data_IF_735384192269
#
_entry.id   IF_735384192269
#
_cell.length_a   1.000
_cell.length_b   1.000
_cell.length_c   1.000
_cell.angle_alpha   90.00
_cell.angle_beta   90.00
_cell.angle_gamma   90.00
#
_symmetry.space_group_name_H-M   'P 1'
#
loop_
_entity.id
_entity.type
_entity.pdbx_description
1 polymer ?
#
# COMPACT_ATOMS: atom_id res chain seq x y z
N UNK A 1 9.57 -14.99 3.15
CA UNK A 1 9.03 -14.11 2.45
C UNK A 1 7.84 -14.71 1.55
N UNK A 2 6.51 -14.32 1.44
CA UNK A 2 5.36 -14.55 0.60
C UNK A 2 6.26 -14.42 -0.73
N UNK A 3 6.58 -15.12 -1.71
CA UNK A 3 7.10 -15.07 -3.16
C UNK A 3 6.00 -14.45 -3.69
N UNK A 4 6.03 -12.95 -4.61
CA UNK A 4 5.53 -12.17 -5.67
C UNK A 4 5.43 -12.71 -6.77
N UNK A 5 3.94 -13.74 -7.18
CA UNK A 5 4.10 -14.35 -8.85
C UNK A 5 4.82 -12.94 -9.92
N UNK A 6 5.44 -13.95 -10.63
CA UNK A 6 5.41 -13.49 -11.75
C UNK A 6 4.35 -12.42 -12.42
N UNK A 7 4.25 -11.51 -13.36
CA UNK A 7 3.58 -10.52 -13.60
C UNK A 7 2.32 -9.88 -13.23
N UNK A 8 3.03 -9.78 -11.76
CA UNK A 8 1.98 -8.65 -10.82
C UNK A 8 2.07 -7.34 -10.97
N UNK A 9 0.95 -6.18 -11.31
CA UNK A 9 1.02 -5.17 -11.20
C UNK A 9 1.32 -4.53 -9.64
N UNK A 10 1.70 -3.19 -9.73
CA UNK A 10 1.90 -2.79 -8.39
C UNK A 10 1.30 -1.49 -8.76
N UNK A 11 0.02 -1.05 -8.08
CA UNK A 11 -0.89 0.15 -8.56
C UNK A 11 -0.69 1.01 -7.08
N UNK A 12 -0.40 2.42 -7.14
CA UNK A 12 -0.14 3.59 -6.86
C UNK A 12 -1.73 4.00 -6.73
N UNK A 13 -2.15 4.37 -5.65
CA UNK A 13 -3.63 5.50 -5.23
C UNK A 13 -3.33 6.85 -5.34
N UNK A 14 -3.76 7.43 -6.67
CA UNK A 14 -2.32 9.32 -6.52
C UNK A 14 -3.80 9.62 -5.86
N UNK A 15 -2.95 10.91 -5.27
CA UNK A 15 -3.40 11.71 -3.89
C UNK A 15 -3.71 11.06 -2.83
N UNK A 16 -4.28 11.88 -1.73
CA UNK A 16 -3.94 11.32 -0.19
C UNK A 16 -5.08 10.68 0.16
N UNK A 17 -4.13 9.31 0.87
CA UNK A 17 -5.37 8.18 1.44
C UNK A 17 -5.51 8.26 3.18
N UNK A 18 -6.13 7.92 3.77
CA UNK A 18 -6.35 8.08 5.03
C UNK A 18 -5.71 6.87 5.74
N UNK A 19 -4.76 6.69 6.26
CA UNK A 19 -4.19 5.58 6.78
C UNK A 19 -4.57 5.09 8.00
N UNK A 20 -5.79 5.93 7.99
CA UNK A 20 -6.22 5.05 9.84
C UNK A 20 -6.78 3.81 9.21
N UNK A 21 -7.47 3.83 7.64
CA UNK A 21 -8.07 2.46 7.40
C UNK A 21 -7.06 1.31 7.23
N UNK A 22 -7.52 0.43 7.84
CA UNK A 22 -7.43 -1.39 7.88
C UNK A 22 -7.53 -1.62 6.14
N UNK A 23 -7.57 -2.87 6.16
CA UNK A 23 -7.63 -3.64 4.86
C UNK A 23 -8.82 -3.21 4.11
N UNK A 24 -9.93 -3.82 4.51
CA UNK A 24 -11.23 -3.47 4.08
C UNK A 24 -11.54 -2.31 3.58
N UNK A 25 -11.07 -1.31 4.54
CA UNK A 25 -11.11 -0.14 3.69
C UNK A 25 -10.27 0.49 2.49
N UNK A 26 -8.85 0.27 2.45
CA UNK A 26 -8.09 0.35 1.64
C UNK A 26 -9.12 -0.32 0.46
N UNK A 27 -9.08 -1.47 0.78
CA UNK A 27 -9.62 -2.59 -0.79
C UNK A 27 -11.41 -2.17 -1.09
N UNK A 28 -11.91 -1.20 -0.09
CA UNK A 28 -13.07 -0.40 -1.17
C UNK A 28 -12.20 1.04 -1.44
N UNK A 29 -11.47 1.56 -1.53
CA UNK A 29 -10.99 2.30 -2.66
C UNK A 29 -10.34 2.02 -3.64
N UNK A 30 -9.68 0.55 -3.82
CA UNK A 30 -9.61 0.23 -4.64
C UNK A 30 -10.68 -0.15 -5.56
N UNK A 31 -11.59 -0.56 -4.85
CA UNK A 31 -12.76 -1.00 -5.94
C UNK A 31 -13.66 0.51 -6.33
N UNK A 32 -13.50 1.71 -5.38
CA UNK A 32 -14.11 2.53 -5.59
C UNK A 32 -13.79 3.96 -6.68
N UNK A 33 -12.24 3.90 -6.03
CA UNK A 33 -11.41 4.92 -7.29
C UNK A 33 -10.49 4.37 -8.26
N UNK A 34 -9.81 3.18 -8.09
CA UNK A 34 -9.00 2.43 -8.70
C UNK A 34 -10.10 1.61 -10.17
N UNK A 35 -11.13 1.55 -9.66
CA UNK A 35 -12.09 0.73 -10.75
C UNK A 35 -11.10 -0.75 -10.98
N UNK A 36 -10.84 -1.18 -9.81
CA UNK A 36 -10.09 -2.32 -10.07
C UNK A 36 -10.25 -3.51 -8.91
N UNK A 37 -10.33 -4.85 -9.29
CA UNK A 37 -10.51 -5.78 -8.11
C UNK A 37 -9.53 -5.62 -7.08
N UNK A 38 -9.77 -5.48 -6.03
CA UNK A 38 -8.62 -5.95 -4.87
C UNK A 38 -7.81 -7.17 -4.75
N UNK A 39 -8.43 -8.16 -4.78
CA UNK A 39 -8.14 -9.75 -4.73
C UNK A 39 -7.97 -9.97 -5.64
N UNK A 40 -7.12 -9.36 -7.03
CA UNK A 40 -6.54 -9.55 -8.31
C UNK A 40 -4.99 -10.13 -7.91
N UNK A 41 -4.80 -10.32 -6.78
CA UNK A 41 -3.18 -10.83 -6.84
C UNK A 41 -2.32 -9.54 -7.25
N UNK A 42 -2.68 -8.43 -6.97
CA UNK A 42 -2.01 -7.07 -8.03
C UNK A 42 -1.82 -6.63 -6.28
N UNK A 43 -0.50 -5.60 -6.29
CA UNK A 43 -0.09 -4.59 -5.21
C UNK A 43 -0.61 -3.52 -4.92
N UNK A 44 -1.53 -3.11 -4.42
CA UNK A 44 -2.49 -1.64 -4.11
C UNK A 44 -1.10 -0.94 -3.20
N UNK A 45 -0.57 0.30 -3.71
CA UNK A 45 0.13 1.26 -2.82
C UNK A 45 -0.57 2.25 -2.57
N UNK A 46 -0.63 2.88 -1.30
CA UNK A 46 -1.23 4.44 -0.85
C UNK A 46 -0.13 4.91 0.43
N UNK A 47 -0.25 6.25 -0.06
CA UNK A 47 0.69 7.54 1.00
C UNK A 47 -0.44 8.09 1.67
N UNK A 48 0.03 8.56 2.77
CA UNK A 48 -0.30 9.50 3.69
C UNK A 48 -0.47 10.76 3.43
N UNK A 49 -0.94 11.55 3.67
CA UNK A 49 -1.52 13.00 3.46
C UNK A 49 0.43 14.08 3.47
N UNK A 50 1.33 13.01 5.17
CA UNK A 50 2.21 13.91 5.44
C UNK A 50 3.59 13.07 4.65
N UNK A 51 3.52 12.12 4.31
CA UNK A 51 4.00 11.07 2.91
C UNK A 51 5.38 10.52 3.84
N UNK A 52 5.00 10.38 5.23
CA UNK A 52 5.39 9.50 6.34
C UNK A 52 5.26 7.94 6.28
N UNK A 53 3.59 7.76 5.94
CA UNK A 53 3.36 6.47 6.04
C UNK A 53 3.22 6.25 4.76
N UNK A 54 3.36 4.46 4.55
CA UNK A 54 3.11 4.40 3.41
C UNK A 54 2.18 2.87 3.79
N UNK A 55 1.48 2.30 3.01
CA UNK A 55 0.20 1.24 2.96
C UNK A 55 0.37 0.55 1.71
N UNK A 56 1.11 -0.64 1.87
CA UNK A 56 0.52 -1.94 0.81
C UNK A 56 -0.91 -3.09 0.75
N UNK A 57 -1.66 -2.88 0.28
CA UNK A 57 -2.72 -4.15 0.43
C UNK A 57 -2.01 -5.22 -0.62
N UNK A 58 -2.23 -6.46 -0.64
CA UNK A 58 -1.99 -7.52 -1.51
C UNK A 58 -2.80 -9.13 -0.92
N UNK A 59 -3.75 -9.48 -2.02
CA UNK A 59 -3.85 -10.78 -1.77
C UNK A 59 -3.79 -11.92 -2.63
N UNK A 60 -3.34 -12.72 -1.86
CA UNK A 60 -2.53 -13.84 -2.43
C UNK A 60 -3.56 -14.93 -2.97
N UNK A 61 -4.98 -15.03 -2.83
CA UNK A 61 -6.01 -16.00 -3.20
C UNK A 61 -6.66 -16.36 -2.28
N UNK A 62 -5.38 -17.00 -1.01
CA UNK A 62 -5.74 -17.45 0.37
C UNK A 62 -6.14 -16.30 1.55
N UNK A 63 -5.19 -15.18 1.40
CA UNK A 63 -5.30 -14.12 2.29
C UNK A 63 -5.40 -12.60 2.44
N UNK A 64 -5.69 -11.93 3.21
CA UNK A 64 -5.03 -10.19 2.62
C UNK A 64 -3.92 -10.33 3.68
N UNK A 65 -3.39 -9.55 3.14
CA UNK A 65 -2.46 -8.94 3.73
C UNK A 65 -1.81 -7.60 3.38
N UNK A 66 -1.30 -6.68 4.60
CA UNK A 66 -1.23 -5.45 4.87
C UNK A 66 -0.28 -5.01 5.40
N UNK A 67 0.53 -4.41 4.71
CA UNK A 67 2.28 -4.11 5.09
C UNK A 67 1.97 -2.20 5.22
N UNK A 68 2.90 -1.94 5.93
CA UNK A 68 2.68 -0.76 6.68
C UNK A 68 4.45 -0.40 6.63
N UNK A 69 4.73 1.21 6.62
CA UNK A 69 5.81 1.11 6.51
C UNK A 69 5.86 2.91 6.53
N UNK A 70 6.67 3.55 7.59
CA UNK A 70 6.82 4.83 8.34
C UNK A 70 8.45 4.82 7.57
N UNK A 71 8.21 6.05 6.50
CA UNK A 71 9.35 6.23 5.66
C UNK A 71 10.40 6.98 6.45
N UNK A 72 10.01 7.78 7.70
CA UNK A 72 10.24 8.84 8.70
C UNK A 72 11.61 8.03 9.03
N UNK A 73 11.37 6.38 9.35
CA UNK A 73 12.36 5.45 10.02
C UNK A 73 13.95 5.46 9.46
N UNK A 74 13.56 5.95 8.02
CA UNK A 74 14.86 5.70 6.88
C UNK A 74 15.45 6.98 6.60
N UNK A 75 14.84 8.12 6.89
CA UNK A 75 15.06 9.50 6.75
C UNK A 75 15.97 9.76 8.29
N UNK A 76 17.12 9.09 8.18
CA UNK A 76 18.41 9.97 9.24
C UNK A 76 18.89 10.83 8.76
N UNK A 77 18.50 12.31 9.16
CA UNK A 77 19.21 13.43 8.51
C UNK A 77 20.79 12.91 8.34
N UNK A 78 21.24 13.03 7.41
CA UNK A 78 22.51 12.70 6.96
C UNK A 78 23.16 13.94 6.93
N UNK A 79 22.87 15.18 7.75
CA UNK A 79 23.60 16.39 8.26
C UNK A 79 24.24 16.74 8.97
N UNK A 80 25.75 17.13 9.34
CA UNK A 80 25.95 17.11 10.39
C UNK A 80 27.07 16.57 11.35
N UNK A 81 27.71 15.79 11.18
CA UNK A 81 29.04 16.33 12.25
C UNK A 81 30.52 16.15 11.47
#
# INVERSE_FOLDING_TARGET
MIPVPSGVKVWLATGYTDMRKGFPGLALMVQETLKRNPHSGHLFCFRGRRGGLIKVIWHDGQGACLFTNDLHSYYVPFVFS
#
